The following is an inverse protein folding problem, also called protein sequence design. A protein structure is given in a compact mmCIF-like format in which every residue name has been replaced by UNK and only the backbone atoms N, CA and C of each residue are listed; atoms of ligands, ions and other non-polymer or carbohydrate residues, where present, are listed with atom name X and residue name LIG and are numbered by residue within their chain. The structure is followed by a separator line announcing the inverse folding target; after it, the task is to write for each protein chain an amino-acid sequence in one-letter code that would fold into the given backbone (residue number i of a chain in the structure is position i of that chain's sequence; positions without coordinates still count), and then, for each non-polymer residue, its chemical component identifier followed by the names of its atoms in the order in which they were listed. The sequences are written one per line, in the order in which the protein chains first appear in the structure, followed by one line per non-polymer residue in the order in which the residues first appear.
data_IF_796271171496
#
_entry.id   IF_796271171496
#
_cell.length_a   1.000
_cell.length_b   1.000
_cell.length_c   1.000
_cell.angle_alpha   90.00
_cell.angle_beta   90.00
_cell.angle_gamma   90.00
#
_symmetry.space_group_name_H-M   'P 1'
#
loop_
_entity.id
_entity.type
_entity.pdbx_description
1 polymer ?
#
# COMPACT_ATOMS: atom_id res chain seq x y z
N UNK A 1 3.62 -12.92 8.75
CA UNK A 1 2.48 -12.34 7.18
C UNK A 1 3.77 -12.10 5.81
N UNK A 2 3.42 -12.16 5.10
CA UNK A 2 3.52 -11.59 3.83
C UNK A 2 3.46 -10.16 3.62
N UNK A 3 4.09 -9.07 3.75
CA UNK A 3 3.76 -8.23 3.66
C UNK A 3 4.34 -7.30 2.24
N UNK A 4 3.41 -6.36 1.50
CA UNK A 4 4.07 -5.87 0.32
C UNK A 4 4.16 -4.11 0.69
N UNK A 5 5.35 -3.72 0.46
CA UNK A 5 5.75 -1.96 0.51
C UNK A 5 5.54 -1.56 -0.47
N UNK A 6 4.71 -0.71 -1.21
CA UNK A 6 4.20 0.07 -2.69
C UNK A 6 4.88 1.73 -2.48
N UNK A 7 5.52 2.08 -2.85
CA UNK A 7 6.41 3.67 -2.76
C UNK A 7 7.15 3.82 -3.59
N UNK A 8 7.44 4.91 -4.16
CA UNK A 8 8.36 5.36 -5.37
C UNK A 8 9.99 4.78 -4.34
N UNK A 9 10.73 4.18 -5.27
CA UNK A 9 11.54 3.87 -4.73
C UNK A 9 13.04 5.22 -4.19
N UNK A 10 12.79 6.53 -5.02
CA UNK A 10 13.17 7.46 -5.24
C UNK A 10 12.76 8.80 -4.48
N UNK A 11 11.65 8.56 -3.61
CA UNK A 11 11.17 9.45 -2.62
C UNK A 11 10.19 8.94 -1.33
N UNK A 12 10.40 7.71 -1.25
CA UNK A 12 10.00 6.72 0.19
C UNK A 12 10.64 6.96 0.81
N UNK A 13 9.73 7.42 2.35
CA UNK A 13 10.43 7.75 3.41
C UNK A 13 11.16 7.14 4.00
N UNK A 14 12.19 7.63 4.69
CA UNK A 14 13.63 6.90 4.73
C UNK A 14 12.97 6.15 6.42
N UNK A 15 12.03 6.16 7.00
CA UNK A 15 11.51 5.78 8.16
C UNK A 15 10.94 4.41 7.83
N UNK A 16 10.16 4.24 6.96
CA UNK A 16 9.59 3.06 6.14
C UNK A 16 10.68 2.62 5.30
N UNK A 17 11.68 2.67 4.91
CA UNK A 17 12.70 2.40 3.97
C UNK A 17 13.45 1.10 5.06
N UNK A 18 14.26 1.90 6.00
CA UNK A 18 15.36 1.27 6.75
C UNK A 18 14.95 0.30 7.47
N UNK A 19 14.05 1.36 8.89
CA UNK A 19 13.47 0.92 10.20
C UNK A 19 12.61 -0.02 10.02
N UNK A 20 11.46 0.46 9.31
CA UNK A 20 10.59 -0.97 9.32
C UNK A 20 10.45 -1.97 8.47
N UNK A 21 11.24 -1.86 7.29
CA UNK A 21 11.87 -3.25 6.56
C UNK A 21 12.65 -4.11 7.67
N UNK A 22 13.69 -3.31 7.88
CA UNK A 22 14.47 -4.59 8.75
C UNK A 22 13.84 -4.79 10.54
N UNK A 23 12.85 -4.14 10.99
CA UNK A 23 12.24 -4.52 11.83
C UNK A 23 11.51 -6.01 11.52
N UNK A 24 10.25 -5.45 10.65
CA UNK A 24 9.36 -6.90 10.00
C UNK A 24 9.70 -7.85 9.79
N UNK A 25 11.19 -7.86 8.39
CA UNK A 25 12.35 -9.11 8.78
C UNK A 25 12.54 -9.65 9.56
N UNK A 26 13.03 -9.04 11.13
CA UNK A 26 13.40 -9.52 12.03
C UNK A 26 12.18 -10.00 12.87
N UNK A 27 11.02 -9.92 12.62
CA UNK A 27 10.12 -10.14 13.21
C UNK A 27 9.33 -11.41 12.58
N UNK A 28 10.43 -11.89 11.84
CA UNK A 28 9.90 -13.11 10.78
C UNK A 28 8.91 -12.70 9.66
N UNK A 29 8.45 -11.67 9.67
CA UNK A 29 7.44 -11.24 8.15
C UNK A 29 8.27 -11.61 6.68
N UNK A 30 7.92 -12.24 5.95
CA UNK A 30 8.08 -11.55 4.60
C UNK A 30 7.81 -10.32 3.76
N UNK A 31 8.60 -9.68 3.42
CA UNK A 31 8.65 -8.21 3.06
C UNK A 31 9.05 -8.14 2.03
N UNK A 32 7.81 -7.43 0.89
CA UNK A 32 8.45 -7.64 -0.85
C UNK A 32 7.95 -5.98 -0.90
N UNK A 33 8.79 -5.57 -1.73
CA UNK A 33 9.01 -3.99 -2.31
C UNK A 33 8.63 -3.68 -3.90
N UNK A 34 7.77 -2.94 -4.37
CA UNK A 34 7.43 -2.83 -5.16
C UNK A 34 7.50 -1.22 -5.46
N UNK A 35 8.09 -0.71 -6.84
CA UNK A 35 7.81 0.89 -7.06
C UNK A 35 6.67 0.97 -7.91
N UNK A 36 6.38 2.33 -8.10
CA UNK A 36 5.14 2.71 -8.80
C UNK A 36 6.07 3.24 -10.14
N UNK A 37 6.74 3.46 -10.32
CA UNK A 37 7.53 4.15 -11.41
C UNK A 37 8.20 3.33 -12.41
N UNK A 38 8.27 1.88 -11.66
CA UNK A 38 8.87 0.89 -13.02
C UNK A 38 7.97 -0.15 -13.30
N UNK A 39 6.57 -0.02 -13.47
CA UNK A 39 5.91 -1.17 -13.64
C UNK A 39 4.84 -0.75 -14.21
N UNK A 40 4.15 -0.91 -15.31
CA UNK A 40 2.96 -0.51 -15.60
C UNK A 40 1.81 -1.37 -15.93
N UNK A 41 2.26 -2.25 -15.40
CA UNK A 41 1.26 -3.46 -14.70
C UNK A 41 1.20 -3.55 -13.59
N UNK A 42 -0.38 -3.07 -12.84
CA UNK A 42 -0.45 -2.75 -11.54
C UNK A 42 -0.36 -3.60 -10.73
N UNK A 43 -0.76 -3.43 -9.24
CA UNK A 43 -0.08 -4.27 -8.71
C UNK A 43 -0.77 -6.00 -8.03
N UNK A 44 0.12 -6.78 -9.15
CA UNK A 44 0.02 -8.19 -8.88
C UNK A 44 0.27 -8.35 -7.75
N UNK A 45 -0.64 -8.35 -6.75
CA UNK A 45 -0.57 -9.07 -5.18
C UNK A 45 -0.44 -10.40 -5.52
N UNK A 46 0.71 -10.99 -5.28
CA UNK A 46 0.76 -12.27 -5.04
C UNK A 46 -0.17 -13.14 -4.10
N UNK A 47 -0.93 -13.92 -4.60
CA UNK A 47 -1.36 -14.95 -3.60
C UNK A 47 -0.84 -15.13 -1.83
N UNK A 48 -1.31 -14.55 -0.86
CA UNK A 48 -1.35 -14.80 0.62
C UNK A 48 -0.38 -13.25 0.86
N UNK A 49 -0.63 -12.27 -0.11
CA UNK A 49 0.03 -11.05 0.82
C UNK A 49 -1.23 -10.59 1.99
N UNK A 50 -0.84 -10.34 3.09
CA UNK A 50 -1.64 -10.65 4.52
C UNK A 50 -1.98 -8.81 4.51
N UNK A 51 -0.93 -8.08 4.05
CA UNK A 51 -0.64 -6.34 4.32
C UNK A 51 -0.23 -5.34 3.39
N UNK A 52 -0.95 -4.95 2.77
CA UNK A 52 0.32 -3.79 1.72
C UNK A 52 0.00 -2.78 2.38
N UNK A 53 1.03 -1.88 2.71
CA UNK A 53 1.73 -0.89 2.74
C UNK A 53 1.74 0.34 2.13
N UNK A 54 1.07 1.44 1.73
CA UNK A 54 1.11 2.13 0.95
C UNK A 54 2.11 3.20 1.43
N UNK A 55 2.77 3.83 0.71
CA UNK A 55 3.68 5.16 0.49
C UNK A 55 2.94 5.99 0.08
N UNK A 56 2.49 7.17 0.20
CA UNK A 56 1.86 8.24 -0.82
C UNK A 56 2.19 8.95 -1.09
N UNK A 57 3.46 9.15 -0.52
CA UNK A 57 4.33 10.47 -0.42
C UNK A 57 5.12 10.67 -1.98
N UNK A 58 4.12 11.87 -2.62
CA UNK A 58 4.58 12.32 -4.17
C UNK A 58 3.46 11.85 -4.78
N UNK A 59 2.16 10.92 -4.08
CA UNK A 59 1.40 10.40 -5.32
C UNK A 59 0.34 11.43 -4.96
N UNK A 60 -0.45 11.80 -6.34
CA UNK A 60 -1.56 12.06 -6.74
C UNK A 60 -2.66 11.70 -5.76
N UNK A 61 -3.77 11.97 -5.23
CA UNK A 61 -4.86 11.92 -4.44
C UNK A 61 -5.65 10.35 -5.55
N UNK A 62 -5.91 10.70 -6.99
CA UNK A 62 -6.65 10.18 -7.54
C UNK A 62 -5.48 8.53 -8.18
N UNK A 63 -4.63 8.48 -8.33
CA UNK A 63 -3.74 7.71 -8.28
C UNK A 63 -3.61 6.92 -7.10
N UNK A 64 -3.34 7.38 -5.61
CA UNK A 64 -3.57 6.36 -4.23
C UNK A 64 -4.77 5.74 -4.40
N UNK A 65 -5.93 6.88 -4.44
CA UNK A 65 -7.30 5.56 -4.56
C UNK A 65 -7.40 4.57 -5.68
N UNK A 66 -6.94 4.90 -7.06
CA UNK A 66 -6.60 3.76 -7.81
C UNK A 66 -6.08 2.64 -7.89
N UNK A 67 -5.01 2.82 -6.63
CA UNK A 67 -4.37 1.86 -6.01
C UNK A 67 -5.00 1.10 -5.33
N UNK A 68 -5.47 1.89 -4.46
CA UNK A 68 -6.33 0.84 -3.50
C UNK A 68 -6.98 0.37 -3.85
N UNK A 69 -8.08 0.74 -4.88
CA UNK A 69 -8.59 -0.22 -5.40
C UNK A 69 -8.64 -1.59 -6.50
N UNK A 70 -7.58 -1.48 -7.04
CA UNK A 70 -6.98 -2.56 -7.69
C UNK A 70 -6.28 -3.70 -6.23
N UNK A 71 -5.84 -2.90 -5.32
CA UNK A 71 -5.39 -3.63 -4.31
C UNK A 71 -6.03 -4.88 -3.65
N UNK A 72 -7.52 -3.87 -3.80
CA UNK A 72 -8.96 -4.46 -3.39
C UNK A 72 -9.47 -5.51 -4.00
N UNK A 73 -9.51 -5.02 -5.33
CA UNK A 73 -9.85 -6.48 -6.25
C UNK A 73 -8.68 -7.48 -6.17
N UNK A 74 -7.72 -7.03 -6.48
CA UNK A 74 -6.72 -8.21 -6.08
C UNK A 74 -6.68 -9.10 -5.01
N UNK A 75 -6.84 -8.32 -3.85
CA UNK A 75 -6.78 -9.09 -2.22
C UNK A 75 -7.99 -8.55 -1.12
N UNK A 76 -9.52 -9.38 -1.92
CA UNK A 76 -10.31 -8.66 -0.57
C UNK A 76 -10.06 -9.34 0.72
N UNK A 77 -9.01 -10.04 1.50
CA UNK A 77 -9.03 -10.27 2.45
C UNK A 77 -7.48 -8.97 3.18
N UNK A 78 -6.81 -8.57 2.76
CA UNK A 78 -6.06 -7.78 2.87
C UNK A 78 -6.23 -6.74 3.65
N UNK A 79 -5.31 -6.34 4.21
CA UNK A 79 -4.72 -5.15 5.09
C UNK A 79 -4.59 -3.84 4.27
N UNK A 80 -5.00 -2.50 4.34
CA UNK A 80 -4.58 -1.80 3.80
C UNK A 80 -3.93 -0.71 5.01
N UNK A 81 -2.75 -0.16 4.71
CA UNK A 81 -2.44 0.78 5.62
C UNK A 81 -1.61 1.75 4.41
N UNK A 82 -2.03 3.23 4.78
CA UNK A 82 -1.80 4.30 4.10
C UNK A 82 -1.21 5.31 4.51
N UNK A 83 -0.02 5.62 4.20
CA UNK A 83 1.26 6.36 5.07
C UNK A 83 0.92 8.21 4.35
N UNK A 84 0.61 8.74 5.06
CA UNK A 84 0.21 10.51 5.05
C UNK A 84 -0.83 10.90 4.33
N UNK A 85 -1.71 11.95 4.49
CA UNK A 85 -2.34 12.29 3.44
C UNK A 85 -2.99 13.74 3.90
N UNK A 86 -2.91 14.46 2.87
CA UNK A 86 -2.70 15.93 2.71
C UNK A 86 -4.64 16.06 2.71
N UNK A 87 -5.33 16.12 4.05
CA UNK A 87 -6.37 16.41 4.54
C UNK A 87 -7.56 15.70 4.53
N UNK A 88 -8.40 15.79 5.00
CA UNK A 88 -9.74 15.06 5.16
C UNK A 88 -10.95 14.21 4.13
N UNK A 89 -10.67 14.79 3.04
CA UNK A 89 -11.28 14.62 1.74
C UNK A 89 -10.27 13.55 1.24
N UNK A 90 -8.87 13.54 1.34
CA UNK A 90 -8.10 12.76 0.28
C UNK A 90 -7.87 11.19 1.22
N UNK A 91 -8.24 11.75 2.80
CA UNK A 91 -8.44 10.65 3.73
C UNK A 91 -9.33 9.72 3.27
N UNK A 92 -11.09 10.24 3.03
CA UNK A 92 -12.35 9.55 2.73
C UNK A 92 -11.75 8.85 1.21
N UNK A 93 -11.23 9.29 0.58
CA UNK A 93 -11.91 8.43 -1.14
C UNK A 93 -10.65 7.50 -0.81
N UNK A 94 -9.77 7.42 -0.28
CA UNK A 94 -8.54 6.84 -0.25
C UNK A 94 -9.36 5.01 1.06
N UNK A 95 -10.21 5.79 2.12
CA UNK A 95 -11.14 4.77 2.54
C UNK A 95 -12.05 4.10 1.99
N UNK A 96 -12.58 5.01 1.34
CA UNK A 96 -13.75 4.66 0.14
C UNK A 96 -13.03 3.28 -0.64
N UNK A 97 -11.99 3.59 -1.30
CA UNK A 97 -10.97 2.98 -2.48
C UNK A 97 -10.68 1.46 -1.72
N UNK A 98 -10.44 1.42 -0.58
CA UNK A 98 -10.05 0.23 0.11
C UNK A 98 -10.96 -0.67 0.96
N UNK A 99 -11.84 0.05 1.49
CA UNK A 99 -12.30 -0.15 2.38
C UNK A 99 -14.02 -0.60 2.13
N UNK A 100 -14.54 -0.71 0.79
CA UNK A 100 -15.33 -1.12 0.67
C UNK A 100 -15.86 -2.66 1.55
N UNK A 101 -16.27 -2.42 2.81
CA UNK A 101 -16.75 -3.12 3.77
C UNK A 101 -18.29 -3.87 2.77
N UNK A 102 -18.59 -4.94 2.96
CA UNK A 102 -20.09 -5.45 2.30
C UNK A 102 -20.73 -4.31 2.52
N UNK A 103 -22.04 -4.09 1.54
CA UNK A 103 -22.93 -3.78 2.34
C UNK A 103 -23.94 -4.87 2.68
N UNK A 104 -24.12 -4.84 4.18
CA UNK A 104 -25.24 -6.19 4.65
C UNK A 104 -26.57 -6.46 3.73
#
# INVERSE_FOLDING_TARGET
MRIIILGDTHSLDPALHETLLARLRRDGHRVYRRDFGCDPSGPVVAEGIHLAILDCTDLSAGRAASLCYSLRQDAAAMLLLIGVFEGSGVRAQLLEAGGRLLPE
#
